data_IF_190281059410
#
_entry.id   IF_190281059410
#
_cell.length_a   1.000
_cell.length_b   1.000
_cell.length_c   1.000
_cell.angle_alpha   90.00
_cell.angle_beta   90.00
_cell.angle_gamma   90.00
#
_symmetry.space_group_name_H-M   'P 1'
#
loop_
_entity.id
_entity.type
_entity.pdbx_description
1 polymer ?
#
# COMPACT_ATOMS: atom_id res chain seq x y z
N UNK A 1 -12.39 -43.32 48.25
CA UNK A 1 -14.14 -43.87 48.25
C UNK A 1 -14.58 -42.78 49.73
N UNK A 2 -15.52 -41.78 49.10
CA UNK A 2 -16.76 -41.33 50.08
C UNK A 2 -15.91 -40.60 51.14
N UNK A 3 -16.05 -39.23 51.26
CA UNK A 3 -16.22 -38.26 52.19
C UNK A 3 -16.81 -37.44 52.08
N UNK A 4 -17.97 -36.84 52.81
CA UNK A 4 -19.02 -36.23 53.35
C UNK A 4 -18.66 -34.70 53.16
N UNK A 5 -19.36 -33.81 52.31
CA UNK A 5 -19.70 -32.56 53.17
C UNK A 5 -21.58 -32.03 52.40
N UNK A 6 -21.77 -31.66 53.37
CA UNK A 6 -23.57 -31.04 53.79
C UNK A 6 -23.41 -29.93 54.34
N UNK A 7 -24.03 -28.88 53.50
CA UNK A 7 -25.00 -28.16 54.59
C UNK A 7 -24.46 -26.30 54.88
N UNK A 8 -24.65 -25.17 54.79
CA UNK A 8 -25.05 -23.71 55.53
C UNK A 8 -24.27 -22.80 54.93
N UNK A 9 -24.21 -22.18 53.85
CA UNK A 9 -25.95 -20.73 53.95
C UNK A 9 -24.83 -19.98 54.80
N UNK A 10 -24.81 -18.55 53.86
CA UNK A 10 -25.21 -17.31 53.99
C UNK A 10 -24.52 -16.14 53.69
N UNK A 11 -24.67 -14.44 53.20
CA UNK A 11 -24.09 -13.52 52.94
C UNK A 11 -24.01 -13.45 51.49
N UNK A 12 -24.35 -13.38 50.52
CA UNK A 12 -24.70 -12.27 49.38
C UNK A 12 -24.29 -10.78 49.68
N UNK A 13 -23.39 -10.11 50.13
CA UNK A 13 -22.77 -8.58 49.80
C UNK A 13 -22.98 -8.44 48.29
N UNK A 14 -24.28 -7.56 47.93
CA UNK A 14 -24.80 -6.45 46.56
C UNK A 14 -23.40 -5.07 46.88
N UNK A 15 -23.07 -4.78 45.52
CA UNK A 15 -21.93 -3.62 45.00
C UNK A 15 -22.18 -3.79 43.84
N UNK A 16 -22.80 -3.29 42.85
CA UNK A 16 -22.69 -3.05 41.44
C UNK A 16 -23.29 -1.79 41.05
N UNK A 17 -22.39 -0.41 40.35
CA UNK A 17 -22.89 0.65 40.59
C UNK A 17 -23.95 0.31 38.71
N UNK A 18 -25.40 0.52 39.01
CA UNK A 18 -26.71 0.45 38.31
C UNK A 18 -26.29 2.08 37.33
N UNK A 19 -25.73 1.57 35.85
CA UNK A 19 -26.26 2.60 34.95
C UNK A 19 -27.43 2.67 34.14
N UNK A 20 -27.96 3.98 34.78
CA UNK A 20 -29.03 4.29 34.63
C UNK A 20 -29.17 4.74 33.21
N UNK A 21 -30.97 4.08 32.35
CA UNK A 21 -30.63 4.67 30.90
C UNK A 21 -32.59 4.80 30.33
N UNK A 22 -32.38 6.18 29.80
CA UNK A 22 -33.49 6.23 29.79
C UNK A 22 -34.19 8.02 30.06
N UNK A 23 -34.98 8.96 29.40
CA UNK A 23 -35.23 8.86 28.26
C UNK A 23 -35.74 10.59 28.14
N UNK A 24 -35.82 11.24 26.83
CA UNK A 24 -36.59 11.84 26.11
C UNK A 24 -37.13 13.44 26.62
N UNK A 25 -37.22 14.31 26.09
CA UNK A 25 -37.36 15.37 25.64
C UNK A 25 -37.73 16.84 26.61
N UNK A 26 -37.59 17.95 26.05
CA UNK A 26 -38.61 18.70 25.23
C UNK A 26 -38.69 20.34 26.26
N UNK A 27 -38.68 20.93 25.06
CA UNK A 27 -38.92 23.02 25.79
C UNK A 27 -38.23 23.63 26.59
N UNK A 28 -37.81 24.77 26.43
CA UNK A 28 -38.20 26.04 25.44
C UNK A 28 -37.74 27.17 26.38
N UNK A 29 -37.41 27.99 25.59
CA UNK A 29 -37.03 29.76 25.66
C UNK A 29 -37.64 30.33 26.49
N UNK A 30 -36.40 31.08 26.85
CA UNK A 30 -37.05 32.65 27.48
C UNK A 30 -36.73 32.87 29.15
N UNK A 31 -35.71 33.30 29.70
CA UNK A 31 -35.79 34.47 30.29
C UNK A 31 -34.79 35.80 30.16
N UNK A 32 -34.97 36.98 30.02
CA UNK A 32 -34.08 37.89 30.42
C UNK A 32 -33.88 38.77 31.63
N UNK A 33 -32.26 39.37 31.62
CA UNK A 33 -32.85 40.49 32.85
C UNK A 33 -32.22 40.14 34.32
N UNK A 34 -30.76 40.79 34.45
CA UNK A 34 -30.68 41.55 35.01
C UNK A 34 -29.01 42.35 35.02
N UNK A 35 -29.60 43.58 34.41
CA UNK A 35 -28.09 44.56 34.37
C UNK A 35 -27.52 44.64 36.03
N UNK A 36 -26.03 44.83 36.06
CA UNK A 36 -25.58 45.86 36.86
C UNK A 36 -24.29 46.47 36.72
N UNK A 37 -24.01 47.52 36.24
CA UNK A 37 -23.18 48.29 36.15
C UNK A 37 -21.97 48.38 36.93
N UNK A 38 -20.47 48.59 36.82
CA UNK A 38 -19.91 49.56 37.53
C UNK A 38 -18.75 49.60 36.42
N UNK A 39 -18.59 50.82 36.25
CA UNK A 39 -17.49 51.49 35.64
C UNK A 39 -16.53 52.26 36.42
N UNK A 40 -15.13 51.63 36.60
CA UNK A 40 -13.57 52.67 36.87
C UNK A 40 -12.48 51.93 35.62
N UNK A 41 -11.80 52.51 35.07
CA UNK A 41 -11.55 54.18 34.81
C UNK A 41 -10.30 54.26 35.52
N UNK A 42 -9.03 54.18 34.67
CA UNK A 42 -8.15 55.10 34.16
C UNK A 42 -6.19 54.32 35.41
N UNK A 43 -5.45 54.24 34.81
CA UNK A 43 -5.25 55.64 34.26
C UNK A 43 -2.97 54.57 33.70
N UNK A 44 -2.78 55.27 32.99
CA UNK A 44 -1.33 55.12 32.57
C UNK A 44 -0.29 55.18 33.63
N UNK A 45 1.58 54.83 33.41
CA UNK A 45 2.50 55.50 33.00
C UNK A 45 3.66 54.71 33.52
N UNK A 46 4.34 54.59 32.32
CA UNK A 46 5.71 54.99 32.44
C UNK A 46 6.79 53.51 33.26
N UNK A 47 7.86 52.65 31.94
CA UNK A 47 9.14 53.12 31.63
C UNK A 47 10.29 52.13 31.33
N UNK A 48 10.49 52.04 30.72
CA UNK A 48 12.30 52.47 29.70
C UNK A 48 12.61 51.78 30.92
N UNK A 49 13.97 50.85 29.95
CA UNK A 49 15.04 50.24 29.64
C UNK A 49 15.34 50.36 28.51
N UNK A 50 16.81 50.93 28.40
CA UNK A 50 17.70 51.30 27.26
C UNK A 50 18.84 50.35 26.89
N UNK A 51 18.67 50.26 26.17
CA UNK A 51 20.25 49.44 25.50
C UNK A 51 20.23 48.09 24.85
N UNK A 52 21.17 48.05 23.76
CA UNK A 52 21.45 48.15 22.05
C UNK A 52 22.69 47.25 21.82
N UNK A 53 22.90 47.26 20.79
CA UNK A 53 23.21 45.99 20.04
C UNK A 53 25.12 46.52 19.65
N UNK A 54 25.59 45.95 18.83
CA UNK A 54 25.41 44.86 17.77
C UNK A 54 26.82 43.74 17.63
N UNK A 55 26.45 42.63 17.18
CA UNK A 55 27.53 42.40 15.97
C UNK A 55 27.11 41.23 15.41
N UNK A 56 27.06 41.60 13.75
CA UNK A 56 27.83 41.01 12.86
C UNK A 56 27.30 39.69 11.98
N UNK A 57 27.15 39.59 11.16
CA UNK A 57 26.87 38.37 10.21
C UNK A 57 28.56 38.44 9.05
N UNK A 58 28.89 37.67 8.53
CA UNK A 58 29.35 37.93 7.14
C UNK A 58 28.60 37.17 6.11
N UNK A 59 28.08 37.71 5.09
CA UNK A 59 28.20 36.94 3.71
C UNK A 59 29.00 37.11 3.13
N UNK A 60 29.23 35.88 2.41
CA UNK A 60 30.19 35.73 2.12
C UNK A 60 29.75 35.58 -0.06
N UNK A 61 29.95 35.97 -0.82
CA UNK A 61 29.63 35.75 -2.41
C UNK A 61 29.51 34.35 -3.01
N UNK A 62 28.46 34.27 -4.49
CA UNK A 62 28.69 32.45 -4.55
C UNK A 62 29.53 32.28 -5.79
N UNK A 63 30.25 31.36 -5.55
CA UNK A 63 30.96 30.89 -6.67
C UNK A 63 30.49 29.88 -7.42
N UNK A 64 30.51 30.61 -8.73
CA UNK A 64 29.57 29.58 -9.82
C UNK A 64 29.58 28.22 -9.98
N UNK A 65 28.92 27.76 -11.32
CA UNK A 65 28.45 26.15 -11.84
C UNK A 65 29.80 25.62 -12.66
N UNK A 66 30.44 24.59 -12.19
CA UNK A 66 31.02 23.20 -12.94
C UNK A 66 30.36 23.27 -13.93
N UNK A 67 30.56 23.64 -15.23
CA UNK A 67 30.49 22.60 -16.51
C UNK A 67 29.59 21.68 -16.72
N UNK A 68 28.62 21.38 -18.39
CA UNK A 68 27.95 20.22 -18.40
C UNK A 68 28.66 19.22 -18.92
N UNK A 69 28.42 18.30 -19.85
CA UNK A 69 28.36 16.84 -19.26
C UNK A 69 29.76 16.62 -20.52
N UNK A 70 30.61 15.71 -20.46
CA UNK A 70 31.55 15.54 -21.30
C UNK A 70 31.17 14.99 -22.44
N UNK A 71 31.26 15.93 -23.95
CA UNK A 71 31.14 15.05 -24.96
C UNK A 71 32.28 13.81 -25.25
N UNK A 72 31.66 13.08 -26.01
CA UNK A 72 32.32 12.29 -26.47
C UNK A 72 33.39 12.34 -27.63
N UNK A 73 34.10 11.63 -28.18
CA UNK A 73 34.24 11.01 -29.74
C UNK A 73 35.36 10.01 -29.42
N UNK A 74 35.63 9.03 -30.97
CA UNK A 74 35.02 9.08 -32.20
C UNK A 74 34.68 7.85 -32.73
N UNK A 75 34.40 7.77 -33.92
CA UNK A 75 33.16 6.97 -34.44
C UNK A 75 34.29 5.72 -35.45
N UNK A 76 34.02 4.68 -35.93
CA UNK A 76 34.04 3.88 -36.99
C UNK A 76 32.72 3.74 -37.70
N UNK A 77 33.65 3.89 -38.84
CA UNK A 77 32.58 3.64 -40.48
C UNK A 77 32.35 2.32 -40.61
N UNK A 78 31.14 2.38 -41.25
CA UNK A 78 30.78 1.11 -42.27
C UNK A 78 30.23 -0.16 -41.63
N UNK A 79 29.15 -0.47 -42.02
CA UNK A 79 28.50 -0.19 -43.50
C UNK A 79 27.11 -0.88 -43.22
N UNK A 80 26.49 -0.17 -43.85
CA UNK A 80 25.03 -0.91 -44.89
C UNK A 80 23.49 -1.32 -44.31
N UNK A 81 22.41 -0.39 -43.96
CA UNK A 81 21.61 -0.88 -43.66
C UNK A 81 21.06 -1.05 -45.82
N UNK A 82 20.06 -2.11 -44.90
CA UNK A 82 19.44 -2.92 -46.38
C UNK A 82 18.09 -3.40 -46.23
N UNK A 83 17.30 -2.84 -46.59
CA UNK A 83 15.78 -3.15 -47.18
C UNK A 83 14.57 -3.20 -45.91
N UNK A 84 13.81 -2.21 -46.28
CA UNK A 84 12.35 -1.76 -46.67
C UNK A 84 11.75 -2.84 -47.51
N UNK A 85 10.75 -3.24 -47.15
CA UNK A 85 10.17 -4.44 -48.15
C UNK A 85 8.36 -4.54 -47.76
N UNK A 86 7.82 -3.73 -48.26
CA UNK A 86 6.33 -3.78 -49.08
C UNK A 86 5.53 -4.79 -48.12
N UNK A 87 4.32 -4.55 -47.15
CA UNK A 87 2.83 -5.30 -46.99
C UNK A 87 2.50 -5.25 -48.79
N UNK A 88 2.01 -6.90 -48.80
CA UNK A 88 0.61 -7.24 -49.70
C UNK A 88 -0.18 -8.61 -48.99
N UNK A 89 -1.25 -8.40 -49.09
CA UNK A 89 -2.64 -9.32 -48.31
C UNK A 89 -2.16 -10.65 -49.51
N UNK A 90 -2.74 -11.89 -49.37
CA UNK A 90 -2.88 -13.03 -50.30
C UNK A 90 -4.62 -13.09 -50.53
N UNK A 91 -4.34 -12.78 -52.42
CA UNK A 91 -5.79 -12.81 -52.56
C UNK A 91 -6.22 -14.69 -53.00
N UNK A 92 -7.61 -14.63 -52.90
CA UNK A 92 -8.57 -15.78 -53.25
C UNK A 92 -8.27 -15.62 -54.89
N UNK A 93 -9.19 -17.39 -54.98
CA UNK A 93 -9.03 -17.32 -56.38
C UNK A 93 -10.10 -16.89 -57.78
N UNK A 94 -9.45 -17.09 -58.89
CA UNK A 94 -10.68 -16.77 -59.96
C UNK A 94 -11.02 -17.81 -60.40
N UNK A 95 -11.97 -18.56 -61.41
CA UNK A 95 -13.05 -19.28 -61.78
C UNK A 95 -12.93 -19.87 -63.50
N UNK A 96 -13.29 -21.38 -63.12
CA UNK A 96 -13.17 -22.14 -64.96
C UNK A 96 -14.00 -21.54 -66.15
N UNK A 97 -13.48 -21.45 -66.77
CA UNK A 97 -14.14 -21.95 -68.10
C UNK A 97 -13.29 -22.15 -68.90
N UNK A 98 -13.28 -23.58 -69.75
CA UNK A 98 -12.41 -24.57 -70.34
C UNK A 98 -12.72 -23.78 -72.10
N UNK A 99 -11.84 -23.88 -73.14
CA UNK A 99 -12.36 -24.42 -74.50
C UNK A 99 -11.76 -25.61 -74.50
N UNK A 100 -12.55 -26.73 -75.27
CA UNK A 100 -11.64 -27.81 -76.02
C UNK A 100 -11.03 -27.61 -76.90
N UNK A 101 -10.44 -28.46 -77.27
CA UNK A 101 -9.82 -28.89 -78.55
C UNK A 101 -9.01 -30.20 -78.60
N UNK A 102 -8.39 -30.54 -79.65
CA UNK A 102 -8.63 -32.50 -79.75
C UNK A 102 -7.28 -32.86 -79.85
N UNK A 103 -7.10 -34.17 -79.50
CA UNK A 103 -6.15 -35.44 -80.15
C UNK A 103 -5.23 -35.19 -81.07
N UNK A 104 -4.20 -35.90 -80.78
CA UNK A 104 -3.03 -36.46 -81.71
C UNK A 104 -1.51 -36.01 -81.57
N UNK A 105 -1.10 -36.77 -80.46
CA UNK A 105 0.29 -37.53 -81.08
C UNK A 105 0.94 -38.48 -80.32
N UNK A 106 0.80 -39.73 -80.77
CA UNK A 106 1.66 -40.77 -80.23
C UNK A 106 2.57 -41.01 -79.19
N UNK A 107 2.32 -42.45 -78.13
CA UNK A 107 3.20 -42.93 -78.26
C UNK A 107 4.48 -43.14 -78.57
N UNK A 108 5.91 -42.67 -77.24
CA UNK A 108 6.72 -42.94 -77.47
C UNK A 108 7.50 -43.63 -76.20
N UNK A 109 7.33 -44.32 -75.65
CA UNK A 109 8.07 -45.08 -74.45
C UNK A 109 9.25 -45.45 -74.55
N UNK A 110 9.76 -44.62 -73.60
CA UNK A 110 10.83 -45.18 -72.89
C UNK A 110 11.50 -44.51 -71.63
N UNK A 111 11.30 -45.03 -70.54
CA UNK A 111 11.79 -44.81 -69.10
C UNK A 111 11.66 -43.50 -68.50
N UNK A 112 10.56 -43.70 -67.78
CA UNK A 112 10.14 -42.94 -65.92
C UNK A 112 8.78 -43.53 -65.10
N UNK A 113 8.80 -44.58 -65.22
CA UNK A 113 8.10 -44.93 -64.52
C UNK A 113 8.30 -45.12 -62.99
N UNK A 114 9.69 -45.67 -62.94
CA UNK A 114 10.33 -46.00 -61.63
C UNK A 114 10.84 -45.22 -61.00
N UNK A 115 11.06 -43.55 -61.77
CA UNK A 115 11.21 -42.69 -60.96
C UNK A 115 10.58 -41.63 -60.26
N UNK A 116 9.26 -42.04 -60.92
CA UNK A 116 8.27 -40.86 -60.39
C UNK A 116 7.42 -41.90 -58.62
N UNK A 117 7.43 -42.81 -58.73
CA UNK A 117 7.14 -44.11 -57.75
C UNK A 117 8.28 -43.65 -56.48
N UNK A 118 9.85 -44.03 -56.97
CA UNK A 118 10.38 -43.81 -56.43
C UNK A 118 10.96 -42.23 -55.67
N UNK A 119 10.24 -40.91 -56.29
CA UNK A 119 10.26 -39.70 -56.21
C UNK A 119 9.26 -39.57 -54.88
N UNK A 120 8.15 -39.82 -54.98
CA UNK A 120 6.52 -39.86 -54.06
C UNK A 120 7.51 -40.46 -52.62
N UNK A 121 8.16 -42.01 -52.84
CA UNK A 121 8.16 -42.67 -51.85
C UNK A 121 9.24 -41.99 -51.07
N UNK A 122 10.35 -41.00 -51.43
CA UNK A 122 11.16 -40.28 -50.88
C UNK A 122 10.93 -39.44 -50.14
N UNK A 123 9.56 -38.61 -51.10
CA UNK A 123 8.82 -37.54 -49.87
C UNK A 123 7.96 -38.12 -49.07
N UNK A 124 7.67 -38.89 -49.15
CA UNK A 124 7.11 -39.71 -48.11
C UNK A 124 7.61 -39.97 -47.04
N UNK A 125 9.27 -40.64 -47.44
CA UNK A 125 10.15 -41.06 -46.36
C UNK A 125 10.92 -39.56 -45.33
N UNK A 126 11.28 -38.90 -46.38
CA UNK A 126 11.67 -37.35 -46.13
C UNK A 126 10.22 -36.85 -45.32
N UNK A 127 9.02 -36.82 -45.16
CA UNK A 127 7.89 -36.53 -43.77
C UNK A 127 7.55 -37.26 -43.13
N UNK A 128 8.16 -38.00 -43.03
CA UNK A 128 7.87 -38.88 -41.58
C UNK A 128 9.18 -39.12 -41.23
N UNK A 129 10.36 -38.92 -41.37
CA UNK A 129 11.49 -38.69 -40.66
C UNK A 129 11.35 -37.21 -40.29
N UNK A 130 11.07 -35.88 -40.86
CA UNK A 130 10.80 -34.66 -40.20
C UNK A 130 9.86 -34.94 -39.13
N UNK A 131 8.59 -35.83 -39.74
CA UNK A 131 7.18 -35.67 -38.79
C UNK A 131 8.00 -36.69 -37.00
N UNK A 132 9.06 -37.58 -37.56
CA UNK A 132 9.64 -38.22 -36.48
C UNK A 132 10.38 -37.34 -35.75
N UNK A 133 11.30 -36.44 -36.04
CA UNK A 133 11.93 -35.37 -35.51
C UNK A 133 11.43 -34.41 -34.97
N UNK A 134 10.37 -33.99 -35.35
CA UNK A 134 9.92 -32.93 -34.73
C UNK A 134 9.13 -33.53 -33.42
N UNK A 135 8.76 -34.70 -33.63
CA UNK A 135 7.28 -35.32 -32.59
C UNK A 135 8.67 -35.59 -30.78
N UNK A 136 9.96 -35.73 -31.73
CA UNK A 136 11.23 -36.15 -30.59
C UNK A 136 11.28 -34.80 -30.03
N UNK A 137 11.57 -34.04 -30.94
CA UNK A 137 12.02 -32.69 -30.42
C UNK A 137 10.47 -31.87 -29.25
N UNK A 138 9.38 -32.27 -29.86
CA UNK A 138 8.31 -32.00 -29.02
C UNK A 138 8.04 -32.53 -27.79
N UNK A 139 8.84 -33.90 -27.30
CA UNK A 139 8.98 -34.81 -26.32
C UNK A 139 9.89 -33.88 -25.57
N UNK A 140 11.10 -33.70 -26.00
CA UNK A 140 12.11 -33.08 -25.20
C UNK A 140 12.12 -31.36 -24.89
N UNK A 141 11.38 -31.02 -25.45
CA UNK A 141 10.41 -29.79 -25.12
C UNK A 141 9.58 -29.77 -23.86
N UNK A 142 8.74 -30.90 -23.92
CA UNK A 142 7.78 -31.21 -22.56
C UNK A 142 8.52 -31.32 -21.61
N UNK A 143 9.83 -32.38 -21.77
CA UNK A 143 10.70 -32.87 -20.58
C UNK A 143 11.37 -31.96 -20.00
N UNK A 144 12.13 -30.93 -20.40
CA UNK A 144 12.58 -29.32 -20.50
C UNK A 144 11.10 -28.73 -19.64
N UNK A 145 9.93 -28.30 -20.32
CA UNK A 145 9.06 -27.65 -19.81
C UNK A 145 8.44 -28.14 -18.22
N UNK A 146 8.49 -29.63 -17.96
CA UNK A 146 8.03 -30.43 -16.79
C UNK A 146 9.30 -29.84 -16.09
N UNK A 147 10.51 -30.25 -16.35
CA UNK A 147 11.64 -29.81 -15.42
C UNK A 147 11.64 -28.43 -15.06
N UNK A 148 11.55 -27.36 -15.81
CA UNK A 148 11.46 -25.87 -15.36
C UNK A 148 9.94 -25.62 -14.93
N UNK A 149 8.97 -26.31 -14.52
CA UNK A 149 8.02 -26.08 -13.67
C UNK A 149 8.12 -25.78 -12.21
N UNK A 150 9.37 -27.42 -11.86
CA UNK A 150 9.82 -27.98 -11.07
C UNK A 150 10.54 -27.41 -10.38
N UNK A 151 11.48 -26.63 -11.17
CA UNK A 151 12.83 -26.00 -10.52
C UNK A 151 12.06 -24.73 -10.19
N UNK A 152 11.24 -23.99 -11.09
CA UNK A 152 10.37 -22.71 -10.48
C UNK A 152 9.85 -23.25 -9.14
N UNK A 153 8.55 -24.11 -8.68
CA UNK A 153 8.12 -24.23 -7.85
C UNK A 153 9.15 -24.69 -6.46
N UNK A 154 10.32 -25.15 -6.84
CA UNK A 154 11.20 -24.85 -5.99
C UNK A 154 12.00 -24.10 -5.51
N UNK A 155 12.29 -22.86 -6.86
CA UNK A 155 12.73 -21.71 -6.47
C UNK A 155 11.16 -20.80 -5.59
N UNK A 156 10.08 -21.07 -5.27
CA UNK A 156 8.97 -20.35 -4.56
C UNK A 156 9.57 -20.70 -3.24
N UNK A 157 9.44 -22.28 -3.31
CA UNK A 157 9.58 -22.15 -1.35
C UNK A 157 10.89 -21.82 -0.92
N UNK A 158 11.80 -21.77 -1.61
CA UNK A 158 13.25 -20.88 -1.00
C UNK A 158 13.20 -19.68 -0.98
N UNK A 159 12.43 -18.80 -2.04
CA UNK A 159 12.47 -17.64 -1.80
C UNK A 159 11.11 -17.05 -0.41
N UNK A 160 10.10 -17.78 -0.24
CA UNK A 160 9.26 -17.68 0.95
C UNK A 160 9.66 -17.85 1.95
N UNK A 161 10.59 -19.01 1.69
CA UNK A 161 11.53 -19.19 3.51
C UNK A 161 12.17 -17.94 3.85
N UNK A 162 13.50 -17.83 2.76
CA UNK A 162 14.09 -16.07 2.84
C UNK A 162 13.31 -14.97 2.90
N UNK A 163 12.26 -14.80 2.50
CA UNK A 163 11.23 -13.65 2.71
C UNK A 163 10.45 -13.57 4.12
N UNK A 164 10.23 -14.67 3.90
CA UNK A 164 9.20 -14.44 5.32
C UNK A 164 10.26 -15.73 6.55
N UNK A 165 10.90 -15.01 7.06
CA UNK A 165 12.03 -16.14 8.23
C UNK A 165 10.95 -16.11 9.23
N UNK A 166 11.01 -17.50 9.85
CA UNK A 166 10.46 -17.60 11.43
C UNK A 166 10.87 -16.43 12.38
N UNK A 167 10.42 -15.56 12.80
CA UNK A 167 11.10 -13.75 13.47
C UNK A 167 10.67 -14.54 15.08
N UNK A 168 11.73 -14.28 15.89
CA UNK A 168 11.56 -14.58 17.38
C UNK A 168 10.50 -14.03 18.04
N UNK A 169 10.50 -14.58 19.09
CA UNK A 169 9.23 -13.71 20.01
C UNK A 169 10.05 -12.35 21.03
N UNK A 170 9.72 -11.50 21.03
CA UNK A 170 10.06 -10.37 21.83
C UNK A 170 9.41 -10.30 23.28
N UNK A 171 10.24 -10.48 24.46
CA UNK A 171 9.86 -10.35 25.54
C UNK A 171 10.44 -9.19 26.93
N UNK A 172 9.61 -8.38 26.95
CA UNK A 172 9.45 -7.42 28.09
C UNK A 172 8.70 -7.33 29.13
N UNK A 173 9.17 -6.54 29.61
CA UNK A 173 8.55 -6.64 30.99
C UNK A 173 7.29 -6.77 31.48
N UNK A 174 7.16 -8.23 31.83
CA UNK A 174 5.76 -8.22 31.77
C UNK A 174 4.45 -8.77 30.72
N UNK A 175 5.18 -9.06 29.46
CA UNK A 175 4.83 -8.84 28.29
C UNK A 175 5.88 -9.89 27.25
N UNK A 176 5.10 -10.93 26.58
CA UNK A 176 5.42 -11.32 25.51
C UNK A 176 4.95 -11.42 24.21
N UNK A 177 5.67 -10.49 23.14
CA UNK A 177 5.11 -10.78 21.46
C UNK A 177 5.44 -11.58 20.82
N UNK A 178 4.01 -12.33 20.33
CA UNK A 178 4.60 -13.79 19.40
C UNK A 178 5.40 -13.68 18.20
N UNK A 179 6.48 -14.51 18.06
CA UNK A 179 6.86 -14.52 16.98
C UNK A 179 6.06 -14.37 15.38
N UNK A 180 4.99 -14.89 15.56
CA UNK A 180 3.85 -14.32 14.67
C UNK A 180 3.47 -13.12 14.60
N UNK A 181 3.33 -12.38 15.42
CA UNK A 181 3.08 -11.12 15.16
C UNK A 181 4.37 -10.24 14.91
N UNK A 182 5.51 -10.44 15.07
CA UNK A 182 6.61 -9.76 14.74
C UNK A 182 6.78 -10.16 13.44
N UNK A 183 6.83 -11.57 12.92
CA UNK A 183 6.53 -12.22 11.32
C UNK A 183 5.21 -11.43 10.72
N UNK A 184 4.03 -11.18 11.21
CA UNK A 184 3.25 -10.56 10.73
C UNK A 184 3.38 -8.88 10.33
N UNK A 185 4.53 -8.38 11.29
CA UNK A 185 4.55 -6.74 10.75
C UNK A 185 5.80 -6.67 9.90
N UNK A 186 6.69 -7.67 9.76
CA UNK A 186 7.60 -7.75 8.73
C UNK A 186 6.85 -8.30 7.60
N UNK A 187 6.51 -9.15 7.50
CA UNK A 187 5.20 -9.31 6.18
C UNK A 187 4.76 -8.26 5.22
N UNK A 188 3.76 -7.41 6.35
CA UNK A 188 3.07 -6.32 5.88
C UNK A 188 4.35 -5.03 5.33
N UNK A 189 5.27 -4.46 6.50
CA UNK A 189 6.07 -3.93 5.57
C UNK A 189 6.96 -4.26 4.30
N UNK A 190 6.92 -4.90 3.97
CA UNK A 190 7.71 -6.11 2.87
C UNK A 190 6.25 -5.28 1.91
N UNK A 191 5.64 -5.56 1.72
CA UNK A 191 3.95 -5.49 0.96
C UNK A 191 3.80 -4.28 1.14
N UNK A 192 3.73 -3.39 1.65
CA UNK A 192 3.70 -1.38 2.11
C UNK A 192 4.53 -1.30 1.01
N UNK A 193 5.88 -1.46 0.91
CA UNK A 193 7.20 -1.01 0.33
C UNK A 193 6.74 -1.81 -1.37
N UNK A 194 6.27 -2.72 -1.50
CA UNK A 194 5.84 -3.65 -2.89
C UNK A 194 4.95 -2.91 -3.17
N UNK A 195 3.69 -2.57 -2.85
CA UNK A 195 2.98 -1.87 -3.40
C UNK A 195 2.89 -0.61 -3.14
N UNK A 196 4.04 0.20 -3.60
CA UNK A 196 4.88 1.63 -3.41
C UNK A 196 3.94 2.80 -2.43
N UNK A 197 3.51 2.02 -1.29
CA UNK A 197 2.82 2.70 -0.49
C UNK A 197 4.04 3.13 0.30
N UNK A 198 5.14 2.77 0.71
CA UNK A 198 6.00 3.44 1.54
C UNK A 198 7.37 3.13 0.76
N UNK A 199 8.29 3.95 1.10
CA UNK A 199 9.95 3.69 0.37
C UNK A 199 10.88 4.10 1.84
N UNK A 200 11.71 3.62 1.90
CA UNK A 200 13.02 3.56 2.73
C UNK A 200 12.53 3.47 4.52
N UNK A 201 12.27 4.94 5.26
CA UNK A 201 11.73 4.58 6.44
C UNK A 201 10.46 4.97 6.66
N UNK A 202 9.85 5.65 5.55
CA UNK A 202 8.50 6.60 5.70
C UNK A 202 7.49 5.66 6.19
N UNK A 203 6.78 6.10 7.37
CA UNK A 203 5.44 5.30 7.26
C UNK A 203 5.80 4.59 8.50
N UNK A 204 4.67 4.60 9.61
CA UNK A 204 4.33 3.38 10.69
C UNK A 204 3.13 2.75 10.90
N UNK A 205 3.29 2.02 11.41
CA UNK A 205 2.17 1.13 11.65
C UNK A 205 1.94 0.30 13.33
N UNK A 206 0.85 -0.02 13.68
CA UNK A 206 0.47 -0.21 15.12
C UNK A 206 -0.49 -1.31 15.05
N UNK A 207 -0.33 -2.01 16.05
CA UNK A 207 -1.47 -2.79 16.16
C UNK A 207 -1.57 -2.83 17.58
N UNK A 208 -3.29 -3.34 18.14
CA UNK A 208 -3.73 -4.00 19.68
C UNK A 208 -3.08 -4.75 19.95
N UNK A 209 -2.66 -5.57 21.36
CA UNK A 209 -1.97 -6.85 21.54
C UNK A 209 -3.68 -7.38 21.78
N UNK A 210 -4.12 -8.65 20.94
CA UNK A 210 -5.27 -9.97 21.10
C UNK A 210 -4.72 -10.23 22.16
N UNK A 211 -3.38 -10.80 22.37
CA UNK A 211 -3.27 -11.32 23.58
C UNK A 211 -3.27 -10.64 25.04
N UNK A 212 -3.08 -9.21 25.69
CA UNK A 212 -2.53 -8.60 26.56
C UNK A 212 -3.69 -7.28 26.61
N UNK A 213 -4.90 -7.27 26.82
CA UNK A 213 -5.32 -5.62 26.80
C UNK A 213 -4.60 -4.34 27.06
N UNK A 214 -4.64 -3.86 26.33
CA UNK A 214 -4.10 -2.37 26.50
C UNK A 214 -2.53 -2.16 26.02
N UNK A 215 -1.80 -3.65 25.28
CA UNK A 215 -0.71 -3.28 24.80
C UNK A 215 -0.97 -2.48 23.27
N UNK A 216 -0.25 -2.10 23.14
CA UNK A 216 0.44 -1.42 22.01
C UNK A 216 1.57 -2.02 20.86
N UNK A 217 1.56 -2.79 19.71
CA UNK A 217 2.93 -2.70 19.16
C UNK A 217 2.63 -1.34 18.17
N UNK A 218 3.95 -1.36 18.20
CA UNK A 218 4.16 -0.10 17.14
C UNK A 218 5.65 -0.49 15.95
N UNK A 219 5.97 0.08 14.87
CA UNK A 219 6.95 0.23 14.07
C UNK A 219 8.20 1.41 14.86
N UNK A 220 9.09 0.86 15.45
CA UNK A 220 10.52 1.50 15.71
C UNK A 220 10.39 2.86 14.81
N UNK A 221 10.47 4.30 15.55
CA UNK A 221 11.31 5.59 14.61
C UNK A 221 12.25 5.02 13.64
N UNK A 222 12.30 5.42 12.47
CA UNK A 222 12.93 5.44 11.83
C UNK A 222 13.49 4.06 10.59
N UNK A 223 12.81 2.59 11.25
CA UNK A 223 13.15 1.55 11.02
C UNK A 223 12.57 1.26 9.59
N UNK A 224 13.22 0.63 8.73
CA UNK A 224 13.50 -0.09 7.84
C UNK A 224 12.33 -0.80 6.95
N UNK A 225 10.66 -0.33 6.81
CA UNK A 225 9.59 -1.04 7.10
C UNK A 225 10.06 -2.37 6.65
N UNK A 226 10.08 -2.41 5.42
CA UNK A 226 10.40 -3.46 4.17
C UNK A 226 11.82 -4.54 4.62
N UNK A 227 12.62 -4.15 5.65
CA UNK A 227 13.89 -4.86 5.93
C UNK A 227 13.62 -4.89 8.00
N UNK A 228 12.39 -5.11 8.47
CA UNK A 228 12.33 -4.99 9.92
C UNK A 228 12.40 -6.04 10.46
N UNK A 229 12.73 -6.02 11.78
CA UNK A 229 12.85 -7.40 12.52
C UNK A 229 12.31 -7.17 13.85
N UNK A 230 12.74 -8.00 15.23
CA UNK A 230 11.99 -7.25 16.38
C UNK A 230 12.48 -7.02 17.43
N UNK A 231 13.72 -6.40 16.41
CA UNK A 231 14.95 -5.11 16.80
C UNK A 231 13.42 -3.97 16.49
N UNK A 232 12.64 -3.98 15.58
CA UNK A 232 12.34 -2.46 14.72
C UNK A 232 10.91 -2.48 15.26
N UNK A 233 10.75 -3.78 16.67
CA UNK A 233 9.08 -3.29 17.14
C UNK A 233 9.21 -2.67 18.63
N UNK A 234 8.29 -2.08 18.90
CA UNK A 234 8.58 -1.19 19.77
C UNK A 234 7.13 -1.71 20.44
N UNK A 235 7.19 -2.18 22.06
CA UNK A 235 5.69 -1.80 22.87
C UNK A 235 5.45 -1.10 23.81
N UNK A 236 4.10 -0.71 23.79
CA UNK A 236 3.48 0.34 25.30
C UNK A 236 2.36 0.31 25.28
N UNK A 237 1.75 1.20 26.09
CA UNK A 237 0.57 0.73 26.95
C UNK A 237 -0.33 2.21 26.00
N UNK A 238 -1.63 1.56 25.73
CA UNK A 238 -2.25 2.24 25.31
C UNK A 238 -2.65 3.64 26.26
N UNK A 239 -2.77 5.10 25.75
CA UNK A 239 -2.74 6.04 26.69
C UNK A 239 -1.60 6.64 27.38
N UNK A 240 -0.84 5.91 27.50
CA UNK A 240 0.58 6.32 28.33
C UNK A 240 0.88 6.83 27.06
N UNK A 241 2.43 7.48 28.10
CA UNK A 241 3.56 8.31 26.92
C UNK A 241 4.23 7.45 26.09
N UNK A 242 4.85 8.01 24.92
CA UNK A 242 5.39 7.27 24.10
C UNK A 242 6.76 6.38 24.64
N UNK A 243 7.01 4.97 24.31
CA UNK A 243 7.77 4.26 24.54
C UNK A 243 8.85 4.60 23.79
N UNK A 244 10.32 4.51 24.40
CA UNK A 244 11.56 4.98 24.02
C UNK A 244 11.49 4.64 23.12
N UNK A 245 12.22 5.28 21.71
CA UNK A 245 12.49 5.19 20.02
C UNK A 245 11.14 5.16 19.05
N UNK A 246 9.77 5.18 20.08
CA UNK A 246 8.58 5.28 18.82
C UNK A 246 8.63 6.94 18.69
N UNK A 247 8.12 6.85 16.87
CA UNK A 247 7.78 8.00 16.65
C UNK A 247 6.79 9.13 17.22
N UNK A 248 7.23 10.26 16.90
CA UNK A 248 6.20 11.75 17.42
C UNK A 248 4.74 11.11 17.12
N UNK A 249 4.36 10.24 16.10
CA UNK A 249 3.08 9.60 15.73
C UNK A 249 2.55 8.84 16.78
N UNK A 250 3.03 8.84 17.61
CA UNK A 250 2.47 7.66 18.73
C UNK A 250 1.48 7.81 19.54
N UNK A 251 1.16 9.22 19.33
CA UNK A 251 -0.18 9.85 20.06
C UNK A 251 -0.94 9.37 18.77
N UNK A 252 -1.07 9.57 17.92
CA UNK A 252 -2.29 9.36 16.34
C UNK A 252 -2.48 7.87 16.30
N UNK A 253 -0.98 7.34 16.58
CA UNK A 253 -1.62 5.80 16.40
C UNK A 253 -2.18 5.49 17.44
N UNK A 254 -2.34 6.28 18.75
CA UNK A 254 -2.81 5.64 19.72
C UNK A 254 -4.81 5.60 19.90
N UNK A 255 -4.25 7.46 19.29
CA UNK A 255 -6.19 7.58 19.23
C UNK A 255 -6.63 7.05 17.71
N UNK A 256 -5.86 6.72 16.99
CA UNK A 256 -6.69 5.56 15.79
C UNK A 256 -7.00 4.32 16.13
N UNK A 257 -6.03 3.77 17.17
CA UNK A 257 -6.47 2.29 17.92
C UNK A 257 -7.21 2.17 18.95
N UNK A 258 -7.44 3.51 19.67
CA UNK A 258 -8.99 3.33 19.98
C UNK A 258 -9.78 3.47 19.64
N UNK A 259 -10.04 4.25 18.77
CA UNK A 259 -11.41 4.81 17.70
C UNK A 259 -11.49 3.10 16.93
N UNK A 260 -10.30 2.64 16.50
CA UNK A 260 -10.81 1.13 15.88
C UNK A 260 -10.99 0.23 16.66
N UNK A 261 -10.75 0.63 18.29
CA UNK A 261 -10.87 -0.74 19.33
C UNK A 261 -12.38 -0.38 19.62
N UNK A 262 -12.95 0.60 19.15
CA UNK A 262 -14.63 0.32 20.10
C UNK A 262 -15.27 0.22 18.66
N UNK A 263 -14.91 0.37 17.70
CA UNK A 263 -15.66 -0.34 16.64
C UNK A 263 -15.68 -2.09 16.29
N UNK A 264 -14.27 -2.74 16.68
CA UNK A 264 -13.91 -3.81 16.26
C UNK A 264 -13.53 -4.20 17.48
N UNK A 265 -14.65 -4.71 18.77
CA UNK A 265 -14.81 -5.75 19.88
C UNK A 265 -13.54 -5.43 20.54
N UNK A 266 -12.42 -4.49 20.75
CA UNK A 266 -11.35 -4.40 21.68
C UNK A 266 -10.09 -4.59 20.39
N UNK A 267 -9.88 -4.96 18.91
CA UNK A 267 -9.30 -5.53 18.30
C UNK A 267 -8.82 -3.43 17.30
N UNK A 268 -7.87 -3.43 16.65
CA UNK A 268 -7.84 -2.20 15.94
C UNK A 268 -6.33 -2.05 15.76
N UNK A 269 -5.94 -1.72 14.23
CA UNK A 269 -4.65 -1.57 13.59
C UNK A 269 -4.78 -0.09 13.24
N UNK A 270 -3.54 0.57 12.85
CA UNK A 270 -3.01 1.74 12.39
C UNK A 270 -2.50 1.60 11.36
N UNK A 271 -2.12 2.16 10.05
CA UNK A 271 -0.78 2.14 8.89
C UNK A 271 -1.07 3.67 8.77
N UNK A 272 -0.09 4.24 8.88
CA UNK A 272 0.50 5.22 8.07
C UNK A 272 1.20 5.02 6.94
N UNK A 273 1.20 5.70 5.59
CA UNK A 273 1.85 5.54 4.61
C UNK A 273 2.21 6.73 4.00
N UNK A 274 3.24 7.02 3.40
CA UNK A 274 3.87 7.90 2.54
C UNK A 274 3.44 7.90 1.24
N UNK A 275 1.59 7.74 0.97
CA UNK A 275 1.15 7.42 -0.55
C UNK A 275 1.34 8.27 -1.72
N UNK A 276 1.99 8.43 -2.56
CA UNK A 276 2.38 9.12 -3.35
C UNK A 276 1.58 9.97 -4.26
N UNK A 277 0.54 9.48 -4.97
CA UNK A 277 -0.78 10.32 -5.43
C UNK A 277 -1.93 10.84 -4.18
N UNK A 278 -1.81 10.14 -2.80
CA UNK A 278 -2.37 10.93 -1.71
C UNK A 278 -1.58 12.29 -1.32
N UNK A 279 -0.62 11.78 -0.95
CA UNK A 279 0.52 12.65 -0.51
C UNK A 279 0.33 14.24 -1.62
N UNK A 280 0.58 13.71 -2.65
CA UNK A 280 1.15 15.25 -3.88
C UNK A 280 -0.44 15.75 -3.71
N UNK A 281 -1.64 14.93 -4.05
CA UNK A 281 -3.19 16.23 -4.22
C UNK A 281 -3.29 16.30 -2.73
N UNK A 282 -2.90 16.22 -1.37
CA UNK A 282 -3.15 17.22 -0.53
C UNK A 282 -2.34 17.99 -0.02
N UNK A 283 -1.20 18.31 -0.84
CA UNK A 283 -0.16 19.28 -0.44
C UNK A 283 -0.89 20.78 -1.28
N UNK A 284 -2.21 20.42 -2.30
CA UNK A 284 -2.75 21.80 -2.89
C UNK A 284 -2.87 22.50 -1.84
N UNK A 285 -2.70 23.91 -1.92
CA UNK A 285 -3.31 24.40 -0.76
C UNK A 285 -4.55 25.16 -0.26
N UNK A 286 -5.57 24.91 -1.39
CA UNK A 286 -7.18 25.38 -1.25
C UNK A 286 -7.92 23.98 -0.84
N UNK A 287 -6.91 22.79 -1.16
CA UNK A 287 -8.10 21.92 -0.91
C UNK A 287 -8.06 21.03 0.28
N UNK A 288 -9.02 21.04 1.17
CA UNK A 288 -9.24 20.77 2.46
C UNK A 288 -9.91 19.10 2.39
N UNK A 289 -10.26 18.72 1.02
CA UNK A 289 -10.67 17.14 1.24
C UNK A 289 -10.41 16.23 -0.04
N UNK A 290 -10.30 14.86 0.19
CA UNK A 290 -9.95 14.34 -1.25
C UNK A 290 -11.18 13.65 -1.12
N UNK A 291 -11.88 13.97 -2.66
CA UNK A 291 -13.10 12.72 -2.81
C UNK A 291 -12.92 11.91 -3.96
N UNK A 292 -12.98 10.53 -3.96
CA UNK A 292 -12.96 9.50 -4.85
C UNK A 292 -13.65 9.71 -5.96
N UNK A 293 -13.41 9.84 -7.08
CA UNK A 293 -14.43 9.61 -8.39
C UNK A 293 -15.07 8.22 -8.73
N UNK A 294 -13.90 7.49 -8.71
CA UNK A 294 -13.91 5.84 -8.94
C UNK A 294 -15.04 5.24 -7.82
N UNK A 295 -15.90 3.87 -8.45
CA UNK A 295 -17.01 3.69 -8.05
C UNK A 295 -16.48 2.76 -6.38
N UNK A 296 -15.68 2.35 -6.86
CA UNK A 296 -15.38 2.02 -5.31
C UNK A 296 -14.94 2.68 -3.78
N UNK A 297 -13.76 3.82 -4.28
CA UNK A 297 -13.38 4.84 -3.47
C UNK A 297 -14.87 5.74 -3.21
N UNK A 298 -15.54 6.05 -3.98
CA UNK A 298 -16.91 6.77 -3.35
C UNK A 298 -17.85 5.76 -3.03
N UNK A 299 -17.81 4.52 -2.87
CA UNK A 299 -18.80 3.72 -1.97
C UNK A 299 -18.46 3.74 -0.53
N UNK A 300 -16.78 3.48 -0.46
CA UNK A 300 -16.04 3.15 0.69
C UNK A 300 -15.70 4.31 1.27
N UNK A 301 -15.34 5.34 1.14
CA UNK A 301 -14.47 6.36 1.58
C UNK A 301 -15.88 7.19 1.89
N UNK A 302 -16.27 8.15 0.50
CA UNK A 302 -16.86 9.41 -0.05
C UNK A 302 -15.89 10.44 0.19
N UNK A 303 -15.92 10.85 0.83
CA UNK A 303 -14.93 12.04 1.18
C UNK A 303 -13.93 11.86 2.47
N UNK A 304 -12.23 11.89 1.70
CA UNK A 304 -11.21 12.31 3.35
C UNK A 304 -11.01 13.33 3.40
N UNK A 305 -11.12 14.19 4.65
CA UNK A 305 -10.97 15.52 5.04
C UNK A 305 -9.21 15.45 5.26
N UNK A 306 -8.72 16.90 4.61
CA UNK A 306 -6.80 16.65 4.73
C UNK A 306 -7.05 17.51 6.14
N UNK A 307 -6.25 17.03 6.88
CA UNK A 307 -5.59 18.26 7.95
C UNK A 307 -4.43 18.52 7.65
N UNK A 308 -3.98 19.43 8.33
CA UNK A 308 -2.91 19.94 8.43
C UNK A 308 -2.09 19.13 9.48
N UNK A 309 -0.40 18.92 9.48
CA UNK A 309 -0.17 18.25 10.00
C UNK A 309 0.88 19.57 11.35
N UNK A 310 -0.05 19.12 12.64
CA UNK A 310 0.29 19.75 13.71
C UNK A 310 0.85 19.90 15.03
N UNK A 311 2.38 19.37 14.69
CA UNK A 311 3.31 18.33 15.72
C UNK A 311 3.45 19.62 17.13
N UNK A 312 3.04 20.64 16.68
CA UNK A 312 3.64 22.06 18.21
C UNK A 312 2.30 22.12 18.83
N UNK A 313 1.12 21.40 18.72
CA UNK A 313 -0.24 21.44 19.46
C UNK A 313 -0.96 20.01 19.00
N UNK A 314 -0.58 19.11 19.37
CA UNK A 314 -0.99 17.75 19.29
C UNK A 314 -2.12 17.58 19.80
N UNK A 315 -2.43 18.29 20.61
CA UNK A 315 -3.78 18.32 21.15
C UNK A 315 -4.87 18.71 20.22
N UNK A 316 -4.80 20.13 19.78
CA UNK A 316 -5.33 20.43 18.70
C UNK A 316 -5.88 19.65 17.43
N UNK A 317 -4.55 19.12 17.28
CA UNK A 317 -4.44 18.12 16.05
C UNK A 317 -5.13 16.80 16.37
N UNK A 318 -4.71 15.97 17.30
CA UNK A 318 -5.74 15.44 17.44
C UNK A 318 -7.77 14.97 17.54
N UNK A 319 -7.72 16.35 17.97
CA UNK A 319 -9.28 17.08 18.06
C UNK A 319 -9.36 17.06 16.28
N UNK A 320 -8.85 17.67 15.49
CA UNK A 320 -9.31 17.51 13.95
C UNK A 320 -8.89 16.57 13.24
N UNK A 321 -8.33 15.30 14.06
CA UNK A 321 -7.85 14.20 13.33
C UNK A 321 -9.38 13.25 13.40
N UNK A 322 -9.46 13.38 15.00
CA UNK A 322 -10.91 12.36 15.25
C UNK A 322 -11.81 13.13 14.62
N UNK A 323 -12.40 13.96 14.37
CA UNK A 323 -13.47 14.66 13.53
C UNK A 323 -13.16 14.60 11.86
N UNK A 324 -12.40 14.63 11.39
CA UNK A 324 -12.01 13.91 9.93
C UNK A 324 -11.74 12.58 9.76
N UNK A 325 -11.51 11.40 10.95
CA UNK A 325 -12.18 10.28 10.72
C UNK A 325 -13.44 10.02 10.65
N UNK A 326 -13.85 10.50 11.11
CA UNK A 326 -16.19 10.60 11.25
C UNK A 326 -16.49 10.68 10.35
N UNK A 327 -15.25 11.40 8.76
CA UNK A 327 -16.21 11.98 7.61
C UNK A 327 -15.95 10.48 6.56
N UNK A 328 -14.65 9.34 7.23
CA UNK A 328 -14.62 8.57 6.39
C UNK A 328 -15.30 6.79 7.35
N UNK A 329 -16.17 6.72 8.02
CA UNK A 329 -16.79 6.61 8.86
C UNK A 329 -15.71 5.66 9.62
N UNK A 330 -14.80 6.27 10.02
CA UNK A 330 -13.71 5.80 10.62
C UNK A 330 -12.17 5.06 10.27
N UNK A 331 -12.58 5.16 8.94
CA UNK A 331 -11.29 4.17 7.80
C UNK A 331 -10.21 5.00 7.89
N UNK A 332 -10.06 6.12 7.51
CA UNK A 332 -8.94 7.07 7.13
C UNK A 332 -9.07 8.49 7.19
N UNK A 333 -7.73 8.96 7.66
CA UNK A 333 -8.19 10.63 6.93
C UNK A 333 -6.11 10.62 6.61
N UNK A 334 -6.41 11.84 5.96
CA UNK A 334 -5.23 12.55 4.96
C UNK A 334 -4.22 13.27 6.23
N UNK A 335 -2.84 13.32 6.14
CA UNK A 335 -2.42 14.26 6.66
C UNK A 335 -1.65 15.19 5.88
N UNK A 336 -1.69 16.50 5.64
CA UNK A 336 -1.06 17.46 4.27
C UNK A 336 0.17 17.33 4.48
N UNK A 337 0.52 16.54 3.16
CA UNK A 337 2.06 16.91 2.77
C UNK A 337 2.55 15.66 3.45
N UNK A 338 2.21 15.03 4.45
CA UNK A 338 2.45 13.58 5.08
C UNK A 338 2.19 12.32 4.32
N UNK A 339 1.03 12.51 3.40
CA UNK A 339 0.26 10.81 3.76
C UNK A 339 -1.09 10.56 3.92
N UNK A 340 -1.34 9.38 4.81
CA UNK A 340 -2.80 8.80 5.01
C UNK A 340 -1.95 8.42 6.41
N UNK A 341 -2.74 8.12 7.43
CA UNK A 341 -3.45 7.38 8.33
C UNK A 341 -4.88 6.40 8.17
N UNK A 342 -4.61 5.25 8.14
CA UNK A 342 -5.69 4.12 7.98
C UNK A 342 -5.94 3.23 8.70
N UNK A 343 -7.17 2.94 9.12
CA UNK A 343 -7.81 2.14 10.55
C UNK A 343 -8.46 1.03 10.21
N UNK A 344 -8.24 -0.32 11.02
CA UNK A 344 -8.93 -1.26 10.60
C UNK A 344 -9.02 -2.72 12.03
N UNK A 345 -9.54 -3.13 11.75
CA UNK A 345 -9.55 -3.76 13.00
C UNK A 345 -7.89 -5.24 12.98
N UNK A 346 -7.70 -5.23 12.53
CA UNK A 346 -5.89 -5.54 12.20
C UNK A 346 -5.62 -5.05 10.43
N UNK A 347 -4.40 -5.19 10.77
CA UNK A 347 -3.17 -4.70 9.98
C UNK A 347 -3.93 -5.20 8.04
N UNK A 348 -4.26 -6.56 7.89
CA UNK A 348 -4.67 -6.12 6.75
C UNK A 348 -5.82 -5.54 6.47
N UNK A 349 -6.61 -5.10 7.30
CA UNK A 349 -7.61 -4.45 6.74
C UNK A 349 -7.42 -3.00 6.64
N UNK A 350 -6.75 -2.87 7.82
CA UNK A 350 -6.13 -0.96 7.43
C UNK A 350 -4.97 -0.75 6.51
N UNK A 351 -4.29 -1.91 5.84
CA UNK A 351 -3.65 -1.76 4.36
C UNK A 351 -4.76 -1.82 3.52
N UNK A 352 -5.49 -2.78 3.68
CA UNK A 352 -6.49 -2.73 2.50
C UNK A 352 -7.01 -1.10 2.27
N UNK A 353 -7.29 -0.69 3.57
CA UNK A 353 -8.07 0.81 3.05
C UNK A 353 -7.12 1.71 2.79
N UNK A 354 -6.01 1.84 3.16
CA UNK A 354 -5.13 2.53 2.53
C UNK A 354 -4.48 2.56 1.28
N UNK A 355 -4.74 1.09 1.11
CA UNK A 355 -4.23 0.97 -0.53
C UNK A 355 -4.93 0.81 -1.80
N UNK A 356 -6.64 1.07 -1.20
CA UNK A 356 -8.04 0.91 -1.80
C UNK A 356 -7.85 2.63 -1.96
N UNK A 357 -7.81 3.62 -1.26
CA UNK A 357 -7.90 4.72 -1.06
C UNK A 357 -7.01 5.75 -2.00
N UNK A 358 -5.42 5.07 -1.82
CA UNK A 358 -4.61 5.49 -2.70
C UNK A 358 -4.56 5.00 -4.41
N UNK A 359 -5.22 3.68 -4.38
CA UNK A 359 -5.71 3.60 -5.89
C UNK A 359 -6.67 4.18 -6.22
N UNK A 360 -7.85 5.24 -5.35
CA UNK A 360 -8.60 5.71 -6.32
C UNK A 360 -8.25 7.58 -6.42
N UNK A 361 -6.94 7.86 -5.42
CA UNK A 361 -6.31 9.03 -5.52
C UNK A 361 -5.67 9.39 -6.74
N UNK A 362 -5.07 7.99 -7.34
CA UNK A 362 -4.46 7.56 -8.21
C UNK A 362 -5.37 7.65 -9.43
N UNK A 363 -6.45 7.25 -9.57
CA UNK A 363 -7.29 7.14 -10.05
C UNK A 363 -7.91 8.95 -10.21
N UNK A 364 -8.01 9.58 -9.38
CA UNK A 364 -8.49 11.44 -9.39
C UNK A 364 -7.49 11.94 -9.94
N UNK A 365 -5.96 11.65 -9.98
CA UNK A 365 -5.25 12.30 -10.39
C UNK A 365 -5.16 11.86 -11.91
N UNK A 366 -5.67 10.86 -12.80
CA UNK A 366 -4.99 10.92 -13.60
C UNK A 366 -6.32 11.14 -14.99
N UNK A 367 -7.42 11.13 -13.88
CA UNK A 367 -8.57 11.97 -15.38
C UNK A 367 -8.41 13.56 -14.55
N UNK A 368 -7.97 14.38 -13.22
CA UNK A 368 -8.07 15.52 -13.34
C UNK A 368 -6.58 16.11 -14.79
N UNK A 369 -5.46 14.76 -14.88
CA UNK A 369 -4.46 15.40 -16.09
C UNK A 369 -5.16 14.63 -17.32
N UNK A 370 -6.38 13.98 -17.55
CA UNK A 370 -7.35 13.76 -19.04
C UNK A 370 -8.14 14.72 -19.13
N UNK A 371 -8.52 15.65 -18.24
CA UNK A 371 -9.54 16.13 -17.94
C UNK A 371 -11.01 15.54 -18.79
N UNK A 372 -10.96 14.44 -17.77
CA UNK A 372 -12.24 13.67 -17.58
C UNK A 372 -13.70 13.85 -16.64
#
# INVERSE_FOLDING_TARGET
MIGHYTTGAERASDSGPVFNRHAFRGLGAHMADETEDNDDGSDEMLAKVTGGPPTSSPSGPPSGPPSGPPSGPPGSSGSRAMFGGNTSQPSGPPPSTAPSAPSGAQSMSTGSSVVVEAGQEKIEAVKRTVDGDEKVELAQLREENESLKKSMAAAVDVIQEVENPVMPPIVGEGYVVPGEVVGLFATLGRQLQKGGLTHGTAGSFSLLSTTSPGLVHITRQGAALALMNEGDLITGRLGDAAPNRASEDWQIHSVGLAIASLEHEGRGACVHVAAPYTTAMSMEKDRYALVPTDFEGRSTFGRATIVDVQYNDMEGYLVEITEALKQTGNKLFVARGHGLYALGADLLEAWGNAAAFEHSMRVLYYSELADL
#
